data_IF_905363742682
#
_entry.id   IF_905363742682
#
_cell.length_a   1.000
_cell.length_b   1.000
_cell.length_c   1.000
_cell.angle_alpha   90.00
_cell.angle_beta   90.00
_cell.angle_gamma   90.00
#
_symmetry.space_group_name_H-M   'P 1'
#
loop_
_entity.id
_entity.type
_entity.pdbx_description
1 polymer ?
#
# COMPACT_ATOMS: atom_id res chain seq x y z
N UNK A 1 -8.21 20.49 -27.07
CA UNK A 1 -7.40 19.71 -26.36
C UNK A 1 -7.26 20.29 -24.85
N UNK A 2 -7.54 21.64 -24.72
CA UNK A 2 -7.35 22.78 -23.89
C UNK A 2 -8.51 22.34 -22.88
N UNK A 3 -9.55 22.49 -23.40
CA UNK A 3 -11.08 22.59 -22.77
C UNK A 3 -11.01 21.54 -21.91
N UNK A 4 -10.33 20.44 -21.94
CA UNK A 4 -10.77 18.86 -21.69
C UNK A 4 -9.20 19.18 -20.67
N UNK A 5 -8.28 19.73 -20.71
CA UNK A 5 -7.48 19.28 -19.72
C UNK A 5 -7.85 20.90 -18.50
N UNK A 6 -8.57 21.39 -18.68
CA UNK A 6 -9.53 22.50 -17.98
C UNK A 6 -10.40 21.95 -16.66
N UNK A 7 -11.12 21.05 -17.83
CA UNK A 7 -12.15 20.29 -17.31
C UNK A 7 -11.64 19.55 -15.95
N UNK A 8 -10.80 18.80 -16.92
CA UNK A 8 -10.21 17.56 -16.05
C UNK A 8 -9.62 17.91 -14.52
N UNK A 9 -8.38 19.29 -14.62
CA UNK A 9 -7.97 19.74 -14.04
C UNK A 9 -9.11 20.64 -13.02
N UNK A 10 -9.95 20.85 -13.12
CA UNK A 10 -11.01 21.77 -12.05
C UNK A 10 -11.27 20.71 -11.22
N UNK A 11 -11.57 19.26 -11.58
CA UNK A 11 -12.22 18.47 -11.45
C UNK A 11 -11.58 17.83 -10.47
N UNK A 12 -10.47 17.12 -11.22
CA UNK A 12 -9.37 16.64 -10.01
C UNK A 12 -8.94 16.80 -8.81
N UNK A 13 -8.62 18.34 -8.61
CA UNK A 13 -8.37 19.29 -7.85
C UNK A 13 -9.31 18.59 -6.28
N UNK A 14 -10.82 18.52 -6.70
CA UNK A 14 -11.73 18.29 -5.79
C UNK A 14 -11.57 16.78 -5.21
N UNK A 15 -10.49 15.72 -5.73
CA UNK A 15 -10.76 14.42 -5.64
C UNK A 15 -9.49 14.28 -4.20
N UNK A 16 -9.73 13.30 -3.84
CA UNK A 16 -8.95 12.80 -2.58
C UNK A 16 -7.76 12.31 -2.65
N UNK A 17 -8.07 11.66 -3.84
CA UNK A 17 -6.45 10.97 -4.41
C UNK A 17 -5.96 12.16 -4.93
N UNK A 18 -6.09 13.41 -5.29
CA UNK A 18 -4.78 14.47 -6.14
C UNK A 18 -3.98 14.78 -4.53
N UNK A 19 -2.56 14.53 -5.26
CA UNK A 19 -1.85 14.63 -4.32
C UNK A 19 -0.76 15.66 -4.04
N UNK A 20 -1.36 16.95 -4.29
CA UNK A 20 -0.70 17.82 -4.47
C UNK A 20 -1.67 18.87 -3.79
N UNK A 21 -2.64 18.73 -2.75
CA UNK A 21 -3.49 19.49 -1.87
C UNK A 21 -3.02 21.14 -1.52
N UNK A 22 -3.62 22.12 -2.03
CA UNK A 22 -3.30 23.43 -2.40
C UNK A 22 -2.95 24.12 -3.49
N UNK A 23 -2.15 23.33 -4.23
CA UNK A 23 -1.90 23.60 -5.45
C UNK A 23 -2.79 23.39 -6.85
N UNK A 24 -3.07 24.63 -7.60
CA UNK A 24 -3.94 24.45 -9.09
C UNK A 24 -2.93 23.63 -9.84
N UNK A 25 -3.70 22.51 -10.41
CA UNK A 25 -3.33 21.60 -11.04
C UNK A 25 -2.26 21.99 -12.67
N UNK A 26 -1.85 21.95 -13.17
CA UNK A 26 -0.88 22.54 -14.48
C UNK A 26 -0.93 20.90 -15.34
N UNK A 27 -2.04 20.93 -15.84
CA UNK A 27 -2.26 19.61 -16.86
C UNK A 27 -1.59 19.47 -18.31
N UNK A 28 -1.01 18.92 -18.71
CA UNK A 28 -0.49 18.69 -19.99
C UNK A 28 -1.00 16.38 -20.40
N UNK A 29 -1.98 16.61 -21.08
CA UNK A 29 -1.87 15.61 -21.76
C UNK A 29 -1.12 14.71 -22.29
N UNK A 30 -0.63 14.16 -22.09
CA UNK A 30 0.50 12.68 -22.47
C UNK A 30 -0.10 12.19 -23.90
N UNK A 31 -0.70 11.25 -22.86
CA UNK A 31 -1.73 9.88 -24.27
C UNK A 31 -3.00 9.74 -24.05
N UNK A 32 -3.71 8.86 -24.47
CA UNK A 32 -4.78 8.11 -24.46
C UNK A 32 -4.78 7.11 -25.16
N UNK A 33 -5.52 6.04 -24.14
CA UNK A 33 -6.16 4.52 -25.30
C UNK A 33 -7.73 4.67 -24.88
N UNK A 34 -8.20 4.00 -25.96
CA UNK A 34 -10.02 3.90 -25.88
C UNK A 34 -9.80 1.76 -25.64
N UNK A 35 -10.50 1.94 -24.71
CA UNK A 35 -11.63 0.74 -24.40
C UNK A 35 -12.85 0.25 -25.50
N UNK A 36 -12.68 -0.56 -26.11
CA UNK A 36 -14.08 -0.99 -26.12
C UNK A 36 -14.67 -1.51 -25.55
N UNK A 37 -15.88 -0.42 -25.33
CA UNK A 37 -16.98 0.01 -24.90
C UNK A 37 -18.17 -1.52 -24.81
N UNK A 38 -18.82 -2.18 -23.75
CA UNK A 38 -20.28 -3.21 -23.75
C UNK A 38 -21.07 -2.32 -24.42
N UNK A 39 -21.26 -1.29 -23.95
CA UNK A 39 -22.18 -0.31 -24.28
C UNK A 39 -21.90 0.35 -25.82
N UNK A 40 -22.88 0.08 -26.84
CA UNK A 40 -22.46 1.16 -28.30
C UNK A 40 -22.21 2.45 -28.16
N UNK A 41 -23.27 3.08 -26.88
CA UNK A 41 -23.78 4.68 -26.76
C UNK A 41 -22.79 5.33 -25.91
N UNK A 42 -21.97 4.75 -25.30
CA UNK A 42 -20.91 5.22 -24.82
C UNK A 42 -19.42 5.24 -25.01
N UNK A 43 -18.46 6.16 -24.75
CA UNK A 43 -17.43 6.01 -25.32
C UNK A 43 -16.42 5.75 -23.59
N UNK A 44 -15.28 4.95 -23.90
CA UNK A 44 -14.81 4.52 -22.50
C UNK A 44 -13.06 5.00 -23.38
N UNK A 45 -12.51 6.18 -22.56
CA UNK A 45 -11.04 6.77 -22.80
C UNK A 45 -10.45 7.08 -21.59
N UNK A 46 -9.34 6.28 -21.50
CA UNK A 46 -8.42 6.57 -20.50
C UNK A 46 -7.36 7.59 -20.89
N UNK A 47 -6.98 8.53 -20.23
CA UNK A 47 -6.26 9.71 -20.36
C UNK A 47 -4.91 9.57 -19.47
N UNK A 48 -3.96 9.68 -19.96
CA UNK A 48 -2.69 10.07 -18.95
C UNK A 48 -2.11 11.78 -19.29
N UNK A 49 -2.45 12.09 -17.83
CA UNK A 49 -1.91 13.66 -17.81
C UNK A 49 -1.18 14.03 -16.93
N UNK A 50 0.53 14.46 -17.12
CA UNK A 50 1.73 15.02 -16.66
C UNK A 50 0.89 16.80 -15.78
N UNK A 51 0.58 16.43 -14.37
CA UNK A 51 0.58 17.63 -13.05
C UNK A 51 2.13 18.50 -13.43
N UNK A 52 2.19 19.18 -14.00
CA UNK A 52 3.71 19.98 -13.79
C UNK A 52 3.41 21.15 -12.36
N UNK A 53 3.01 21.49 -11.46
CA UNK A 53 2.86 22.17 -10.36
C UNK A 53 3.36 21.71 -9.53
N UNK A 54 3.83 20.36 -9.04
CA UNK A 54 4.90 20.20 -8.13
C UNK A 54 5.89 19.82 -8.92
N UNK A 55 6.87 20.28 -7.43
CA UNK A 55 8.57 20.15 -8.29
C UNK A 55 8.82 19.39 -8.42
N UNK A 56 8.22 17.91 -8.52
CA UNK A 56 8.68 16.75 -9.49
C UNK A 56 6.68 16.78 -10.51
N UNK A 57 7.18 16.62 -11.67
CA UNK A 57 6.29 16.33 -12.52
C UNK A 57 5.32 15.27 -11.81
N UNK A 58 3.96 15.16 -11.88
CA UNK A 58 2.94 13.15 -11.46
C UNK A 58 2.55 13.30 -12.64
N UNK A 59 2.37 11.36 -13.16
CA UNK A 59 1.47 11.38 -14.25
C UNK A 59 0.21 10.55 -13.40
N UNK A 60 -1.07 11.30 -13.67
CA UNK A 60 -2.29 10.95 -13.34
C UNK A 60 -2.73 10.09 -14.59
N UNK A 61 -3.29 8.76 -14.32
CA UNK A 61 -4.59 7.84 -15.61
C UNK A 61 -5.70 8.71 -14.64
N UNK A 62 -6.28 9.32 -15.78
CA UNK A 62 -7.93 9.44 -15.64
C UNK A 62 -9.06 8.52 -16.43
N UNK A 63 -9.24 7.25 -16.41
CA UNK A 63 -10.61 6.92 -17.04
C UNK A 63 -11.61 8.07 -17.56
N UNK A 64 -12.64 8.10 -18.11
CA UNK A 64 -13.48 8.92 -18.63
C UNK A 64 -14.75 8.12 -19.81
N UNK A 65 -15.70 8.00 -19.21
CA UNK A 65 -16.55 7.60 -19.74
C UNK A 65 -17.56 8.69 -20.51
N UNK A 66 -17.84 9.40 -21.62
CA UNK A 66 -18.35 9.94 -22.40
C UNK A 66 -19.81 9.74 -23.01
N UNK A 67 -20.62 10.32 -22.52
CA UNK A 67 -21.93 10.17 -22.54
C UNK A 67 -23.00 10.90 -24.01
N UNK A 68 -23.85 10.63 -24.40
CA UNK A 68 -24.70 11.64 -24.96
C UNK A 68 -25.76 12.71 -24.14
N UNK A 69 -26.21 12.09 -22.98
CA UNK A 69 -27.35 12.47 -22.21
C UNK A 69 -26.69 12.97 -20.56
N UNK A 70 -26.65 14.01 -19.86
CA UNK A 70 -26.58 14.57 -18.52
C UNK A 70 -27.47 13.29 -17.55
N UNK A 71 -27.56 12.10 -17.28
CA UNK A 71 -28.19 11.55 -16.21
C UNK A 71 -27.35 10.58 -15.37
N UNK A 72 -26.06 10.95 -15.56
CA UNK A 72 -25.32 10.31 -14.61
C UNK A 72 -24.80 10.58 -13.07
N UNK A 73 -24.29 10.54 -12.20
CA UNK A 73 -24.03 11.06 -10.95
C UNK A 73 -23.31 12.66 -10.95
N UNK A 74 -24.07 13.22 -10.88
CA UNK A 74 -23.17 15.12 -10.37
C UNK A 74 -21.87 14.77 -9.80
N UNK A 75 -21.54 14.16 -8.57
CA UNK A 75 -20.43 14.32 -8.24
C UNK A 75 -19.24 13.63 -9.14
N UNK A 76 -19.60 12.96 -9.83
CA UNK A 76 -18.80 12.06 -10.95
C UNK A 76 -18.85 12.95 -11.93
N UNK A 77 -19.38 13.94 -12.40
CA UNK A 77 -19.30 14.71 -13.91
C UNK A 77 -17.84 15.67 -13.29
N UNK A 78 -17.05 15.27 -14.85
CA UNK A 78 -15.77 16.33 -14.85
C UNK A 78 -16.27 17.13 -15.76
N UNK A 79 -17.13 17.25 -16.91
CA UNK A 79 -17.87 18.39 -17.36
C UNK A 79 -18.49 18.04 -18.86
N UNK A 80 -18.72 19.05 -19.95
CA UNK A 80 -19.30 18.85 -21.05
C UNK A 80 -17.85 18.92 -22.26
N UNK A 81 -17.11 18.13 -23.05
CA UNK A 81 -16.93 18.99 -24.13
C UNK A 81 -17.10 17.74 -25.73
N UNK A 82 -17.26 18.81 -26.58
CA UNK A 82 -17.31 17.93 -27.76
C UNK A 82 -18.86 17.20 -27.83
N UNK A 83 -19.76 18.09 -27.25
CA UNK A 83 -21.22 17.88 -27.30
C UNK A 83 -21.64 16.34 -26.21
N UNK A 84 -20.60 15.74 -25.12
CA UNK A 84 -20.55 14.81 -24.96
C UNK A 84 -20.48 15.43 -23.21
N UNK A 85 -21.09 14.86 -22.54
CA UNK A 85 -20.77 14.81 -20.57
C UNK A 85 -19.71 13.62 -20.27
N UNK A 86 -18.85 14.14 -19.77
CA UNK A 86 -17.59 13.41 -19.19
C UNK A 86 -17.52 12.77 -18.06
N UNK A 87 -17.51 11.70 -17.47
CA UNK A 87 -18.17 11.50 -16.44
C UNK A 87 -16.50 10.67 -15.81
N UNK A 88 -16.39 10.79 -14.40
CA UNK A 88 -15.04 9.89 -13.72
C UNK A 88 -15.60 8.04 -14.33
N UNK A 89 -14.84 7.89 -14.88
CA UNK A 89 -15.05 6.26 -15.30
C UNK A 89 -15.17 5.09 -14.18
N UNK A 90 -14.37 4.92 -13.07
CA UNK A 90 -14.80 4.26 -11.90
C UNK A 90 -16.07 4.34 -11.24
N UNK A 91 -16.93 5.47 -11.89
CA UNK A 91 -18.21 5.20 -11.05
C UNK A 91 -19.68 4.73 -11.93
N UNK A 92 -19.04 4.72 -13.44
CA UNK A 92 -19.71 3.95 -14.46
C UNK A 92 -19.41 2.64 -15.11
N UNK A 93 -20.43 2.03 -15.31
CA UNK A 93 -20.55 0.56 -14.94
C UNK A 93 -20.35 -0.14 -16.32
N UNK A 94 -19.93 0.56 -17.25
CA UNK A 94 -19.74 0.52 -18.80
C UNK A 94 -18.24 0.64 -18.58
N UNK A 95 -17.60 1.52 -17.63
CA UNK A 95 -16.06 1.73 -17.59
C UNK A 95 -15.40 0.04 -16.88
N UNK A 96 -16.62 0.13 -15.91
CA UNK A 96 -15.80 -1.30 -14.95
C UNK A 96 -16.07 -2.84 -15.58
N UNK A 97 -17.39 -2.92 -16.47
CA UNK A 97 -17.26 -4.03 -17.57
C UNK A 97 -16.02 -4.19 -18.37
N UNK A 98 -15.57 -2.97 -19.18
CA UNK A 98 -14.52 -2.72 -20.11
C UNK A 98 -13.03 -3.06 -19.55
N UNK A 99 -13.16 -2.39 -18.18
CA UNK A 99 -11.94 -2.55 -17.71
C UNK A 99 -11.89 -4.52 -17.40
N UNK A 100 -12.54 -4.97 -17.01
CA UNK A 100 -12.91 -6.19 -16.25
C UNK A 100 -12.53 -7.46 -17.33
N UNK A 101 -13.55 -6.76 -18.73
CA UNK A 101 -13.26 -7.56 -19.98
C UNK A 101 -11.96 -6.99 -20.62
N UNK A 102 -11.17 -6.64 -20.35
CA UNK A 102 -9.25 -5.80 -20.77
C UNK A 102 -8.73 -6.72 -19.92
N UNK A 103 -8.84 -7.02 -18.57
CA UNK A 103 -8.09 -7.56 -17.80
C UNK A 103 -8.60 -9.33 -18.42
N UNK A 104 -9.37 -9.77 -17.73
CA UNK A 104 -9.88 -11.10 -17.82
C UNK A 104 -10.17 -11.77 -19.10
N UNK A 105 -10.11 -10.66 -19.96
CA UNK A 105 -10.10 -11.58 -21.49
C UNK A 105 -8.67 -11.47 -22.33
N UNK A 106 -7.57 -10.70 -21.30
CA UNK A 106 -6.16 -10.61 -21.94
C UNK A 106 -5.90 -10.05 -23.35
N UNK A 107 -7.42 -9.02 -23.11
CA UNK A 107 -7.11 -8.51 -24.67
C UNK A 107 -6.19 -7.05 -24.58
N UNK A 108 -6.34 -6.41 -25.92
CA UNK A 108 -4.87 -5.35 -25.85
C UNK A 108 -5.87 -4.06 -26.38
N UNK A 109 -6.11 -2.56 -25.70
CA UNK A 109 -6.15 -1.63 -26.10
C UNK A 109 -5.00 -0.78 -26.39
N UNK A 110 -5.53 0.29 -28.17
CA UNK A 110 -4.50 1.44 -28.01
C UNK A 110 -5.03 2.65 -27.88
N UNK A 111 -4.49 3.36 -28.18
CA UNK A 111 -4.76 4.97 -28.72
C UNK A 111 -3.68 5.88 -28.84
N UNK A 112 -3.93 6.58 -29.01
CA UNK A 112 -2.83 8.00 -28.97
C UNK A 112 -1.74 8.19 -27.37
N UNK A 113 -0.69 7.20 -28.45
CA UNK A 113 1.03 7.24 -27.79
C UNK A 113 0.67 6.43 -26.16
N UNK A 114 -0.29 5.74 -25.90
CA UNK A 114 -0.28 4.60 -24.88
C UNK A 114 -0.76 3.48 -25.52
N UNK A 115 -0.36 2.13 -24.89
CA UNK A 115 -1.57 1.04 -24.46
C UNK A 115 -1.44 0.40 -23.36
N UNK A 116 -2.58 -0.59 -23.51
CA UNK A 116 -2.56 -0.77 -22.14
C UNK A 116 -2.87 -3.02 -22.75
N UNK A 117 -2.70 -3.85 -21.96
CA UNK A 117 -2.38 -5.10 -22.02
C UNK A 117 -3.12 -5.76 -20.54
N UNK A 118 -4.18 -6.52 -20.48
CA UNK A 118 -5.28 -7.37 -19.65
C UNK A 118 -4.27 -8.88 -19.31
N UNK A 119 -4.13 -9.37 -18.47
CA UNK A 119 -3.31 -10.46 -17.38
C UNK A 119 -4.69 -11.11 -16.88
N UNK A 120 -4.79 -12.52 -16.78
CA UNK A 120 -5.66 -13.00 -15.67
C UNK A 120 -4.23 -14.48 -15.27
N UNK A 121 -4.70 -14.72 -14.23
CA UNK A 121 -4.40 -16.12 -13.38
C UNK A 121 -5.33 -17.08 -13.51
N UNK A 122 -6.96 -16.83 -14.20
CA UNK A 122 -8.49 -17.31 -14.41
C UNK A 122 -9.22 -17.11 -15.37
N UNK A 123 -10.11 -17.44 -15.65
CA UNK A 123 -11.08 -17.69 -16.71
C UNK A 123 -11.66 -16.08 -16.63
N UNK A 124 -11.94 -15.55 -17.50
CA UNK A 124 -13.11 -14.59 -18.29
C UNK A 124 -13.98 -14.13 -17.18
N UNK A 125 -13.51 -12.74 -16.91
CA UNK A 125 -14.99 -12.86 -15.51
C UNK A 125 -15.74 -11.59 -16.25
N UNK A 126 -17.43 -11.84 -16.18
CA UNK A 126 -18.28 -10.80 -16.22
C UNK A 126 -18.95 -10.22 -14.70
N UNK A 127 -18.73 -8.80 -15.14
CA UNK A 127 -19.54 -8.33 -13.78
C UNK A 127 -20.99 -7.58 -14.00
N UNK A 128 -21.45 -8.13 -13.36
CA UNK A 128 -23.33 -7.53 -13.17
C UNK A 128 -23.53 -6.68 -12.98
N UNK A 129 -22.84 -5.85 -11.62
CA UNK A 129 -22.85 -4.28 -11.17
C UNK A 129 -21.87 -4.15 -10.49
N UNK A 130 -21.78 -2.81 -10.39
CA UNK A 130 -20.51 -2.00 -9.76
C UNK A 130 -20.62 -1.03 -8.38
N UNK A 131 -20.06 -0.51 -7.83
CA UNK A 131 -20.09 0.01 -6.89
C UNK A 131 -18.29 0.54 -6.36
N UNK A 132 -18.60 1.93 -6.44
CA UNK A 132 -17.51 2.72 -5.83
C UNK A 132 -17.52 2.96 -4.68
N UNK A 133 -16.28 2.33 -3.38
CA UNK A 133 -15.75 2.52 -2.48
C UNK A 133 -15.65 3.58 -2.06
N UNK A 134 -15.91 4.64 -1.10
CA UNK A 134 -15.53 5.62 -0.68
C UNK A 134 -14.68 5.81 0.72
N UNK A 135 -13.67 7.00 0.78
CA UNK A 135 -12.60 7.01 1.48
C UNK A 135 -11.35 6.75 1.46
N UNK A 136 -10.54 6.61 0.56
CA UNK A 136 -9.61 5.98 -0.39
C UNK A 136 -8.84 7.46 -0.65
N UNK A 137 -7.22 7.09 -0.16
CA UNK A 137 -6.52 8.44 -0.39
C UNK A 137 -5.51 8.55 -1.69
N UNK A 138 -5.38 7.50 -2.34
CA UNK A 138 -4.01 7.75 -3.16
C UNK A 138 -5.03 6.57 -4.45
N UNK A 139 -6.07 5.68 -4.85
CA UNK A 139 -6.55 5.12 -6.01
C UNK A 139 -8.03 5.10 -5.69
N UNK A 140 -8.50 4.50 -6.76
CA UNK A 140 -10.01 4.40 -6.46
C UNK A 140 -10.33 2.66 -6.31
N UNK A 141 -11.14 2.43 -5.53
CA UNK A 141 -11.73 1.14 -5.48
C UNK A 141 -13.66 0.79 -5.74
N UNK A 142 -13.08 -0.74 -6.13
CA UNK A 142 -14.63 -0.63 -6.90
C UNK A 142 -14.82 -2.24 -6.08
N UNK A 143 -15.56 -1.94 -5.78
CA UNK A 143 -16.47 -3.64 -5.47
C UNK A 143 -17.21 -3.80 -6.82
N UNK A 144 -17.00 -5.02 -7.41
CA UNK A 144 -17.91 -5.60 -8.06
C UNK A 144 -18.57 -6.52 -8.04
N UNK A 145 -19.71 -6.95 -8.18
CA UNK A 145 -20.50 -7.71 -7.99
C UNK A 145 -20.23 -8.95 -9.72
N UNK A 146 -19.89 -9.87 -9.33
CA UNK A 146 -19.39 -11.06 -10.39
C UNK A 146 -21.12 -11.48 -10.92
N UNK A 147 -21.35 -11.80 -11.87
CA UNK A 147 -22.33 -12.82 -12.54
C UNK A 147 -22.84 -14.16 -11.80
N UNK A 148 -21.70 -14.83 -10.98
CA UNK A 148 -21.72 -15.87 -10.45
C UNK A 148 -22.45 -15.81 -8.54
N UNK A 149 -22.50 -14.16 -8.81
CA UNK A 149 -22.70 -13.72 -6.84
C UNK A 149 -21.34 -13.62 -5.88
N UNK A 150 -20.54 -14.19 -6.71
CA UNK A 150 -19.14 -13.50 -5.66
C UNK A 150 -19.22 -12.11 -5.84
N UNK A 151 -17.97 -11.22 -5.62
CA UNK A 151 -18.17 -10.26 -4.83
C UNK A 151 -16.28 -9.97 -5.43
N UNK A 152 -15.68 -9.28 -6.07
CA UNK A 152 -14.32 -8.64 -6.36
C UNK A 152 -14.16 -7.25 -6.04
N UNK A 153 -12.97 -7.27 -5.46
CA UNK A 153 -12.26 -5.37 -5.71
C UNK A 153 -11.43 -5.73 -6.80
N UNK A 154 -12.25 -4.48 -7.44
CA UNK A 154 -11.04 -3.79 -8.67
C UNK A 154 -10.49 -2.35 -7.77
N UNK A 155 -9.22 -2.30 -8.08
CA UNK A 155 -8.79 -1.15 -7.50
C UNK A 155 -8.00 -0.02 -9.03
N UNK A 156 -8.28 0.79 -9.04
CA UNK A 156 -7.76 1.74 -9.94
C UNK A 156 -6.81 2.73 -9.69
N UNK A 157 -5.21 2.69 -10.05
CA UNK A 157 -4.47 3.40 -10.23
C UNK A 157 -4.24 5.20 -10.98
N UNK A 158 -4.77 5.87 -9.83
CA UNK A 158 -4.73 7.06 -10.26
C UNK A 158 -3.58 7.70 -10.12
N UNK A 159 -2.29 7.87 -9.46
CA UNK A 159 -0.81 8.05 -9.75
C UNK A 159 -0.14 7.01 -10.79
N UNK A 160 0.35 6.83 -11.53
CA UNK A 160 0.84 6.32 -12.56
C UNK A 160 2.69 6.11 -12.75
N UNK A 161 3.72 5.54 -12.04
CA UNK A 161 4.62 5.50 -12.75
C UNK A 161 5.36 4.29 -13.18
N UNK A 162 6.97 4.75 -14.10
CA UNK A 162 7.85 3.89 -14.28
C UNK A 162 8.05 2.88 -13.49
N UNK A 163 7.94 1.70 -13.95
CA UNK A 163 8.36 0.16 -12.97
C UNK A 163 7.28 -0.35 -12.73
N UNK A 164 7.43 -1.50 -12.01
CA UNK A 164 6.58 -3.01 -11.86
C UNK A 164 5.73 -1.97 -10.67
N UNK A 165 4.50 -2.37 -10.55
CA UNK A 165 3.86 -2.16 -9.16
C UNK A 165 3.72 -2.97 -8.14
N UNK A 166 4.48 -3.23 -6.89
CA UNK A 166 4.60 -4.15 -5.98
C UNK A 166 3.41 -5.05 -5.75
N UNK A 167 2.41 -4.20 -5.21
CA UNK A 167 1.59 -5.06 -5.07
C UNK A 167 0.33 -6.43 -5.98
N UNK A 168 0.71 -5.69 -7.28
CA UNK A 168 0.65 -6.47 -8.40
C UNK A 168 1.80 -7.53 -8.50
N UNK A 169 3.00 -7.42 -8.55
CA UNK A 169 3.87 -8.51 -8.85
C UNK A 169 4.03 -9.50 -7.60
N UNK A 170 3.77 -8.89 -6.44
CA UNK A 170 3.78 -9.73 -5.30
C UNK A 170 2.28 -10.40 -5.37
N UNK A 171 1.05 -10.10 -5.35
CA UNK A 171 -0.09 -10.37 -5.29
C UNK A 171 0.11 -11.73 -6.73
N UNK A 172 0.25 -11.88 -7.51
CA UNK A 172 0.36 -12.24 -9.04
C UNK A 172 1.35 -13.58 -8.25
N UNK A 173 2.31 -14.00 -8.00
CA UNK A 173 3.42 -14.35 -7.31
C UNK A 173 2.97 -15.76 -6.27
N UNK A 174 1.86 -14.78 -5.21
CA UNK A 174 1.42 -15.41 -3.85
C UNK A 174 0.12 -16.11 -4.21
N UNK A 175 -0.72 -15.40 -5.57
CA UNK A 175 -1.72 -16.40 -6.02
C UNK A 175 -1.09 -17.30 -6.43
N UNK A 176 -0.32 -17.21 -8.01
CA UNK A 176 0.10 -18.81 -8.12
C UNK A 176 0.77 -19.82 -7.71
N UNK A 177 1.43 -19.31 -6.56
CA UNK A 177 2.05 -19.92 -5.09
C UNK A 177 1.06 -20.66 -4.85
N UNK A 178 -0.42 -20.21 -4.33
CA UNK A 178 -1.78 -21.00 -3.73
C UNK A 178 -1.53 -20.46 -2.34
N UNK A 179 -1.50 -19.06 -2.26
CA UNK A 179 -1.72 -18.20 -0.88
C UNK A 179 -2.91 -18.58 -0.56
N UNK A 180 -3.20 -18.90 1.01
CA UNK A 180 -4.79 -18.91 1.55
C UNK A 180 -4.57 -17.30 2.63
N UNK A 181 -3.24 -16.73 2.99
CA UNK A 181 -3.62 -15.39 3.14
C UNK A 181 -3.14 -14.16 2.81
N UNK A 182 -3.56 -14.34 1.29
CA UNK A 182 -4.17 -13.15 0.84
C UNK A 182 -5.36 -13.24 -0.51
N UNK A 183 -6.26 -12.14 -0.24
CA UNK A 183 -7.01 -12.53 -1.74
C UNK A 183 -6.43 -12.57 -3.02
N UNK A 184 -6.99 -13.27 -3.54
CA UNK A 184 -6.86 -13.72 -5.01
C UNK A 184 -6.91 -12.97 -6.26
N UNK A 185 -5.39 -12.59 -6.64
CA UNK A 185 -5.37 -11.39 -7.89
C UNK A 185 -5.86 -12.67 -9.02
N UNK A 186 -7.39 -11.91 -9.62
CA UNK A 186 -8.23 -11.93 -11.10
C UNK A 186 -7.84 -11.44 -11.76
N UNK A 187 -7.10 -10.46 -12.25
CA UNK A 187 -6.47 -9.83 -13.59
C UNK A 187 -6.03 -8.74 -13.11
N UNK A 188 -5.57 -7.87 -13.85
CA UNK A 188 -4.62 -6.83 -14.08
C UNK A 188 -4.65 -6.10 -15.02
N UNK A 189 -4.45 -4.66 -15.09
CA UNK A 189 -3.99 -4.09 -16.55
C UNK A 189 -2.53 -3.29 -16.35
N UNK A 190 -1.81 -3.18 -17.38
CA UNK A 190 -0.22 -2.85 -17.41
C UNK A 190 -0.49 -2.28 -18.76
N UNK A 191 0.19 -1.00 -18.81
CA UNK A 191 0.06 0.16 -19.80
C UNK A 191 1.57 0.51 -20.31
N UNK A 192 1.76 1.36 -21.26
CA UNK A 192 3.00 1.97 -21.36
C UNK A 192 1.95 3.89 -22.16
N UNK A 193 2.96 4.68 -21.52
CA UNK A 193 2.90 5.57 -21.81
C UNK A 193 3.80 7.00 -21.98
N UNK A 194 4.09 7.88 -22.42
CA UNK A 194 4.86 8.64 -22.82
C UNK A 194 5.95 9.24 -21.72
N UNK A 195 7.27 9.51 -20.89
CA UNK A 195 7.30 10.13 -19.53
C UNK A 195 7.41 11.35 -20.25
N UNK A 196 7.54 12.30 -18.75
CA UNK A 196 6.98 14.06 -18.87
C UNK A 196 8.45 14.51 -19.60
N UNK A 197 9.70 13.73 -19.29
CA UNK A 197 11.38 14.17 -19.81
C UNK A 197 11.65 13.58 -21.07
N UNK A 198 11.09 12.81 -21.62
CA UNK A 198 11.35 12.29 -23.43
C UNK A 198 11.46 10.64 -22.20
N UNK A 199 10.62 9.98 -23.68
CA UNK A 199 10.75 8.24 -23.52
C UNK A 199 9.40 7.70 -23.08
N UNK A 200 9.43 6.50 -22.95
CA UNK A 200 8.54 5.65 -22.35
C UNK A 200 8.32 5.06 -21.04
N UNK A 201 7.13 5.55 -19.89
CA UNK A 201 7.32 4.55 -18.99
C UNK A 201 6.26 3.51 -19.39
N UNK A 202 6.11 2.32 -18.52
CA UNK A 202 5.22 1.28 -18.55
C UNK A 202 5.20 0.66 -16.66
N UNK A 203 4.02 0.39 -16.51
CA UNK A 203 3.89 -0.19 -15.44
C UNK A 203 2.69 -0.64 -15.24
N UNK A 204 1.55 -0.84 -14.23
CA UNK A 204 0.55 -0.90 -13.56
C UNK A 204 -0.53 -0.41 -13.30
N UNK A 205 -1.87 0.23 -14.40
CA UNK A 205 -2.76 0.74 -14.67
C UNK A 205 -4.27 0.04 -13.65
N UNK A 206 -4.24 -1.05 -13.52
CA UNK A 206 -5.28 -1.84 -12.37
C UNK A 206 -5.11 -2.71 -11.88
N UNK A 207 -5.33 -3.17 -10.59
CA UNK A 207 -5.80 -4.81 -10.37
C UNK A 207 -7.26 -4.99 -10.13
N UNK A 208 -7.52 -6.50 -9.83
CA UNK A 208 -8.85 -6.76 -9.50
C UNK A 208 -8.57 -8.32 -9.18
N UNK A 209 -8.97 -8.40 -7.92
CA UNK A 209 -8.54 -9.25 -6.50
C UNK A 209 -10.37 -9.85 -6.30
N UNK A 210 -9.99 -10.76 -5.77
CA UNK A 210 -11.21 -11.44 -4.49
C UNK A 210 -11.52 -10.29 -3.75
N UNK A 211 -12.75 -10.20 -3.60
CA UNK A 211 -13.24 -9.37 -2.09
C UNK A 211 -12.93 -10.12 -0.98
N UNK A 212 -13.06 -10.00 0.22
CA UNK A 212 -13.00 -10.71 1.30
C UNK A 212 -14.55 -10.37 2.01
N UNK A 213 -15.66 -10.93 1.72
CA UNK A 213 -16.59 -10.73 2.71
C UNK A 213 -17.14 -10.20 4.13
N UNK A 214 -17.57 -9.97 5.11
CA UNK A 214 -17.57 -9.34 6.40
C UNK A 214 -15.70 -9.80 6.88
N UNK A 215 -15.08 -9.15 6.05
CA UNK A 215 -13.85 -9.25 6.80
C UNK A 215 -13.76 -7.73 7.47
N UNK A 216 -13.18 -7.54 9.01
CA UNK A 216 -12.87 -6.65 9.52
C UNK A 216 -11.32 -5.70 9.23
N UNK A 217 -11.16 -4.39 9.37
CA UNK A 217 -10.12 -3.83 9.32
C UNK A 217 -9.13 -4.72 10.87
N UNK A 218 -7.93 -5.09 10.47
CA UNK A 218 -7.15 -5.27 11.55
C UNK A 218 -7.02 -4.36 13.06
N UNK A 219 -6.56 -3.01 12.47
CA UNK A 219 -5.97 -1.57 13.63
C UNK A 219 -7.87 -2.09 14.45
N UNK A 220 -8.91 -1.27 13.12
CA UNK A 220 -10.41 -1.25 14.03
C UNK A 220 -10.54 -2.48 15.12
N UNK A 221 -10.23 -3.82 14.54
CA UNK A 221 -10.54 -4.98 15.47
C UNK A 221 -9.47 -5.02 16.77
N UNK A 222 -8.13 -4.80 16.46
CA UNK A 222 -7.09 -4.32 17.82
C UNK A 222 -7.21 -3.15 18.52
N UNK A 223 -8.20 -2.44 18.17
CA UNK A 223 -7.84 -1.02 19.23
C UNK A 223 -9.62 -1.24 19.83
N UNK A 224 -10.76 -2.02 19.53
CA UNK A 224 -12.09 -2.43 19.87
C UNK A 224 -11.59 -3.12 21.11
N UNK A 225 -10.80 -4.26 20.17
CA UNK A 225 -10.25 -5.45 21.73
C UNK A 225 -9.58 -5.16 22.90
N UNK A 226 -8.71 -4.39 23.07
CA UNK A 226 -7.81 -3.41 23.12
C UNK A 226 -8.72 -2.47 24.19
N UNK A 227 -9.61 -1.93 23.69
CA UNK A 227 -10.43 -0.77 24.40
C UNK A 227 -11.93 -1.82 25.35
N UNK A 228 -12.38 -2.98 24.77
CA UNK A 228 -12.86 -3.66 25.67
C UNK A 228 -12.15 -4.54 26.85
N UNK A 229 -10.85 -4.66 26.88
CA UNK A 229 -9.87 -5.38 27.47
C UNK A 229 -10.03 -7.24 27.44
N UNK A 230 -10.71 -7.27 25.73
CA UNK A 230 -10.74 -8.52 25.31
C UNK A 230 -9.03 -9.23 25.12
N UNK A 231 -9.02 -10.82 24.96
CA UNK A 231 -7.54 -11.09 25.08
C UNK A 231 -7.20 -11.61 23.40
N UNK A 232 -6.72 -10.77 22.90
CA UNK A 232 -6.13 -10.65 21.45
C UNK A 232 -5.09 -11.69 21.00
N UNK A 233 -4.21 -12.11 22.22
CA UNK A 233 -2.98 -13.12 21.62
C UNK A 233 -3.13 -14.24 20.91
N UNK A 234 -4.59 -15.11 20.90
CA UNK A 234 -4.26 -16.36 20.11
C UNK A 234 -4.32 -15.37 18.49
N UNK A 235 -4.70 -14.44 18.38
CA UNK A 235 -5.65 -13.29 17.28
C UNK A 235 -4.10 -13.30 16.45
N UNK A 236 -3.26 -12.82 17.36
CA UNK A 236 -1.84 -12.01 17.44
C UNK A 236 -1.07 -12.86 17.19
N UNK A 237 -1.15 -14.67 17.81
CA UNK A 237 -0.34 -16.05 17.15
C UNK A 237 -0.59 -15.99 15.81
N UNK A 238 -1.83 -16.34 15.37
CA UNK A 238 -2.34 -16.76 14.11
C UNK A 238 -1.62 -15.64 13.24
N UNK A 239 -1.66 -14.24 13.76
CA UNK A 239 -1.01 -13.29 12.50
C UNK A 239 0.56 -13.03 12.60
N UNK A 240 1.36 -13.61 13.30
CA UNK A 240 2.68 -14.21 13.67
C UNK A 240 3.00 -15.08 12.60
N UNK A 241 2.30 -16.11 12.93
CA UNK A 241 2.34 -17.46 11.79
C UNK A 241 2.12 -16.97 10.70
N UNK A 242 0.71 -16.56 10.35
CA UNK A 242 0.81 -16.22 8.74
C UNK A 242 1.49 -15.34 8.18
N UNK A 243 1.85 -14.21 8.81
CA UNK A 243 3.49 -13.34 8.57
C UNK A 243 4.49 -14.41 7.73
N UNK A 244 4.83 -15.19 8.58
CA UNK A 244 6.17 -16.51 8.34
C UNK A 244 5.66 -16.86 7.37
N UNK A 245 4.32 -17.71 7.02
CA UNK A 245 4.08 -18.27 5.98
C UNK A 245 3.94 -17.21 5.03
N UNK A 246 3.50 -16.25 4.77
CA UNK A 246 3.57 -15.36 3.34
C UNK A 246 5.41 -14.93 3.15
N UNK A 247 5.82 -14.58 3.89
CA UNK A 247 7.28 -14.51 4.01
C UNK A 247 8.13 -15.67 3.05
N UNK A 248 7.34 -16.76 3.56
CA UNK A 248 8.12 -18.36 3.03
C UNK A 248 7.74 -18.41 1.31
N UNK A 249 6.35 -17.93 1.78
CA UNK A 249 5.92 -18.15 0.45
C UNK A 249 6.30 -17.32 -1.05
N UNK A 250 6.91 -15.77 -0.55
CA UNK A 250 7.57 -15.08 -1.06
C UNK A 250 8.61 -15.30 -1.53
N UNK A 251 9.80 -16.17 -0.71
CA UNK A 251 11.04 -16.42 -1.04
C UNK A 251 11.05 -17.63 -1.65
N UNK A 252 10.14 -18.36 -1.86
CA UNK A 252 10.01 -19.34 -3.06
C UNK A 252 9.40 -19.23 -4.11
N UNK A 253 8.26 -18.19 -4.13
CA UNK A 253 7.87 -17.79 -5.33
C UNK A 253 8.79 -16.60 -5.88
N UNK A 254 9.66 -15.55 -5.35
CA UNK A 254 10.44 -14.26 -5.71
C UNK A 254 11.57 -14.36 -5.45
N UNK A 255 12.51 -13.81 -6.68
CA UNK A 255 14.10 -13.66 -6.32
C UNK A 255 14.38 -13.93 -4.98
N UNK A 256 15.09 -14.12 -4.44
CA UNK A 256 16.28 -13.88 -3.13
C UNK A 256 17.64 -13.83 -3.03
N UNK A 257 18.44 -12.92 -1.92
CA UNK A 257 19.48 -12.84 -2.38
C UNK A 257 20.24 -13.05 -1.00
N UNK A 258 21.54 -13.55 -0.78
CA UNK A 258 22.37 -13.20 0.91
C UNK A 258 22.72 -11.69 0.85
N UNK A 259 22.51 -11.65 2.19
CA UNK A 259 22.32 -10.05 2.25
C UNK A 259 24.23 -9.70 1.79
N UNK A 260 24.40 -8.49 0.85
CA UNK A 260 25.93 -8.62 1.32
C UNK A 260 26.22 -6.99 1.95
N UNK A 261 27.41 -6.97 2.31
CA UNK A 261 28.43 -6.14 2.93
C UNK A 261 27.33 -4.55 2.57
N UNK A 262 27.62 -4.17 1.33
CA UNK A 262 26.89 -2.92 0.18
C UNK A 262 25.50 -2.74 1.19
N UNK A 263 24.48 -3.87 1.11
CA UNK A 263 23.51 -3.78 1.71
C UNK A 263 23.16 -3.31 2.64
N UNK A 264 24.06 -3.76 4.08
CA UNK A 264 24.20 -3.40 5.39
C UNK A 264 24.46 -2.33 5.33
N UNK A 265 25.86 -1.29 4.90
CA UNK A 265 26.34 -0.15 4.27
C UNK A 265 25.33 0.91 3.90
N UNK A 266 24.32 0.57 2.44
CA UNK A 266 23.13 1.41 2.06
C UNK A 266 22.20 1.45 3.76
N UNK A 267 22.12 0.50 3.86
CA UNK A 267 20.82 0.07 5.57
C UNK A 267 20.89 1.54 6.20
N UNK A 268 22.58 1.35 6.83
CA UNK A 268 23.32 2.02 7.45
C UNK A 268 23.06 3.53 7.35
N UNK A 269 23.13 3.95 6.09
CA UNK A 269 23.31 4.92 5.65
C UNK A 269 21.95 5.91 5.58
N UNK A 270 21.00 4.79 5.05
CA UNK A 270 19.57 5.34 5.46
C UNK A 270 19.09 5.61 6.72
N UNK A 271 19.58 4.63 7.80
CA UNK A 271 19.28 4.82 9.40
C UNK A 271 19.65 6.23 9.73
N UNK A 272 21.03 6.52 9.79
CA UNK A 272 22.13 7.62 10.28
C UNK A 272 21.68 8.83 9.66
N UNK A 273 21.01 8.71 8.42
CA UNK A 273 20.75 10.23 7.80
C UNK A 273 18.95 10.29 8.48
N UNK A 274 18.20 9.31 8.19
CA UNK A 274 17.11 9.17 8.93
C UNK A 274 16.87 10.25 10.89
N UNK A 275 18.28 9.51 11.35
CA UNK A 275 18.46 9.49 12.83
C UNK A 275 18.97 11.02 12.87
N UNK A 276 19.54 11.80 11.90
CA UNK A 276 20.27 12.91 11.72
C UNK A 276 19.04 13.96 11.76
N UNK A 277 18.62 13.67 10.28
CA UNK A 277 17.06 14.92 10.36
C UNK A 277 16.39 14.68 11.49
N UNK A 278 15.85 13.80 12.09
CA UNK A 278 15.26 13.46 13.09
C UNK A 278 15.30 14.15 14.67
N UNK A 279 17.30 14.10 14.65
CA UNK A 279 17.55 15.23 15.97
C UNK A 279 17.65 16.26 15.79
N UNK A 280 17.32 16.56 14.79
CA UNK A 280 17.32 18.18 14.27
C UNK A 280 15.91 18.84 14.51
N UNK A 281 14.90 17.99 13.98
CA UNK A 281 13.47 18.51 13.97
C UNK A 281 12.71 18.13 15.59
N UNK A 282 13.73 17.04 15.78
CA UNK A 282 12.87 16.62 17.52
C UNK A 282 13.91 16.59 18.60
N UNK A 283 14.63 18.07 19.11
CA UNK A 283 16.20 17.80 19.39
C UNK A 283 16.44 16.60 20.70
N UNK A 284 15.07 16.20 21.14
CA UNK A 284 15.25 15.32 22.53
C UNK A 284 15.79 14.38 22.19
N UNK A 285 15.41 13.65 21.15
CA UNK A 285 16.16 12.43 20.34
C UNK A 285 17.83 12.76 20.49
N UNK A 286 18.52 14.01 20.99
CA UNK A 286 19.74 14.36 20.91
C UNK A 286 20.61 13.14 21.61
N UNK A 287 19.84 13.10 23.05
CA UNK A 287 20.30 12.58 24.33
C UNK A 287 20.34 11.17 23.76
N UNK A 288 19.60 10.44 22.91
CA UNK A 288 19.46 9.18 22.58
C UNK A 288 20.05 8.81 21.68
N UNK A 289 20.81 9.69 21.25
CA UNK A 289 21.71 9.65 19.49
C UNK A 289 22.72 8.44 19.37
N UNK A 290 23.41 8.69 20.38
CA UNK A 290 24.72 7.47 21.08
C UNK A 290 24.27 6.10 21.32
N UNK A 291 23.09 6.23 21.88
CA UNK A 291 22.50 4.71 22.36
C UNK A 291 21.51 4.18 20.83
N UNK A 292 21.53 4.71 20.24
CA UNK A 292 20.46 4.07 19.02
C UNK A 292 22.01 3.80 17.79
N UNK A 293 22.89 4.87 17.82
CA UNK A 293 23.70 4.75 16.95
C UNK A 293 23.96 3.30 17.23
N UNK A 294 24.71 3.25 18.31
CA UNK A 294 25.42 1.84 19.24
C UNK A 294 24.66 0.31 18.58
N UNK A 295 23.17 0.39 18.86
CA UNK A 295 22.09 -0.73 18.27
C UNK A 295 22.05 -0.85 16.98
N UNK A 296 22.73 0.51 15.78
CA UNK A 296 22.84 0.34 14.68
C UNK A 296 24.32 -0.39 14.32
N UNK A 297 24.90 -0.32 14.74
CA UNK A 297 26.02 -0.97 14.83
C UNK A 297 26.67 -2.54 15.14
N UNK A 298 26.09 -2.82 16.19
CA UNK A 298 25.32 -4.51 16.60
C UNK A 298 25.49 -4.76 15.15
N UNK A 299 24.07 -4.30 15.40
CA UNK A 299 22.69 -5.12 13.68
C UNK A 299 23.73 -4.82 12.52
N UNK A 300 24.70 -4.61 12.53
CA UNK A 300 25.61 -4.59 10.89
C UNK A 300 26.31 -5.58 11.48
N UNK A 301 27.05 -5.71 12.43
CA UNK A 301 28.34 -6.69 13.04
C UNK A 301 27.59 -8.60 13.46
N UNK A 302 26.17 -8.22 13.28
CA UNK A 302 25.49 -9.70 13.57
C UNK A 302 25.79 -10.29 12.39
N UNK A 303 25.03 -11.72 12.18
CA UNK A 303 24.66 -12.70 10.87
C UNK A 303 23.73 -12.11 9.64
N UNK A 304 24.04 -12.04 8.77
CA UNK A 304 22.85 -11.70 7.93
C UNK A 304 22.22 -12.52 7.25
N UNK A 305 20.90 -12.15 7.21
CA UNK A 305 19.83 -12.90 6.67
C UNK A 305 20.10 -12.83 5.14
N UNK A 306 18.69 -13.79 4.40
CA UNK A 306 18.32 -13.74 3.08
C UNK A 306 17.77 -13.06 2.80
N UNK A 307 17.96 -11.74 2.21
CA UNK A 307 17.01 -10.87 1.50
C UNK A 307 15.91 -11.37 0.59
N UNK A 308 14.85 -11.00 0.64
CA UNK A 308 14.00 -11.47 -0.22
C UNK A 308 12.66 -9.91 -0.45
N UNK A 309 11.90 -10.43 -1.43
CA UNK A 309 10.78 -9.58 -1.15
C UNK A 309 9.90 -9.97 0.50
N UNK A 310 9.40 -8.38 0.70
CA UNK A 310 8.72 -8.46 1.95
C UNK A 310 7.24 -7.28 1.44
N UNK A 311 6.80 -7.44 2.83
CA UNK A 311 5.34 -6.61 2.35
C UNK A 311 5.64 -4.85 2.42
N UNK A 312 6.91 -4.54 3.00
CA UNK A 312 7.47 -3.63 3.17
C UNK A 312 6.98 -2.21 3.92
N UNK A 313 5.67 -2.30 4.06
CA UNK A 313 4.71 -1.37 4.93
C UNK A 313 3.77 -2.19 5.67
N UNK A 314 4.45 -3.27 6.44
CA UNK A 314 3.74 -3.87 7.02
C UNK A 314 2.97 -3.93 8.52
N UNK A 315 1.33 -3.76 8.77
CA UNK A 315 0.99 -2.91 10.02
C UNK A 315 -0.42 -3.53 10.30
N UNK A 316 -1.02 -3.44 10.95
CA UNK A 316 -2.56 -4.25 11.49
C UNK A 316 -3.30 -3.34 10.65
N UNK A 317 -3.40 -2.42 10.11
CA UNK A 317 -4.08 -1.54 8.70
C UNK A 317 -4.12 -2.43 7.51
N UNK A 318 -2.61 -3.38 7.50
CA UNK A 318 -2.86 -3.77 6.04
C UNK A 318 -2.77 -5.45 6.43
N UNK A 319 -3.69 -5.45 7.66
CA UNK A 319 -4.61 -7.28 7.56
C UNK A 319 -6.34 -7.00 7.87
N UNK A 320 -6.49 -7.75 7.09
CA UNK A 320 -8.22 -7.73 7.42
C UNK A 320 -8.16 -9.37 7.99
N UNK A 321 -9.16 -9.68 9.00
CA UNK A 321 -9.41 -10.32 9.61
C UNK A 321 -11.20 -11.16 9.34
N UNK A 322 -11.45 -12.21 9.23
CA UNK A 322 -12.50 -12.79 8.13
C UNK A 322 -12.20 -13.82 9.23
N UNK A 323 -13.72 -14.45 9.94
CA UNK A 323 -13.63 -15.54 10.84
C UNK A 323 -13.48 -16.92 9.67
N UNK A 324 -13.59 -17.10 8.70
CA UNK A 324 -13.37 -18.47 7.78
C UNK A 324 -12.58 -18.28 7.07
N UNK A 325 -11.73 -17.34 7.09
CA UNK A 325 -10.70 -17.37 6.29
C UNK A 325 -9.32 -17.10 6.83
N UNK A 326 -9.35 -16.54 7.96
CA UNK A 326 -8.29 -16.29 9.10
C UNK A 326 -7.57 -14.63 8.93
N UNK A 327 -6.51 -14.48 8.96
CA UNK A 327 -5.71 -13.03 8.36
C UNK A 327 -5.58 -13.16 6.92
N UNK A 328 -5.92 -12.05 6.23
CA UNK A 328 -5.42 -11.71 4.94
C UNK A 328 -4.97 -10.38 4.86
N UNK A 329 -3.62 -10.71 4.32
CA UNK A 329 -2.49 -9.42 4.04
C UNK A 329 -3.17 -8.65 3.09
N UNK A 330 -3.06 -7.29 2.75
CA UNK A 330 -3.63 -6.63 1.42
C UNK A 330 -2.22 -4.94 1.49
N UNK A 331 -1.95 -4.85 0.28
CA UNK A 331 -1.48 -3.57 -0.01
C UNK A 331 -0.04 -3.92 -0.28
N UNK A 332 0.30 -4.26 -0.48
CA UNK A 332 2.00 -4.86 -1.19
C UNK A 332 2.80 -3.82 -1.98
N UNK A 333 2.03 -2.39 -1.80
CA UNK A 333 2.43 -1.11 -2.42
C UNK A 333 4.07 -1.30 -1.87
N UNK A 334 4.18 -1.42 -0.55
CA UNK A 334 5.21 -0.57 0.49
C UNK A 334 5.40 0.60 0.87
N UNK A 335 6.24 0.99 1.52
CA UNK A 335 6.16 2.47 1.75
C UNK A 335 5.88 3.85 0.98
N UNK A 336 4.42 4.23 1.15
CA UNK A 336 3.98 5.35 0.41
C UNK A 336 5.44 6.49 -0.58
N UNK A 337 6.26 6.77 1.15
CA UNK A 337 6.88 7.95 0.51
C UNK A 337 8.39 7.64 -0.55
N UNK A 338 8.56 6.42 -0.47
CA UNK A 338 9.85 5.39 -1.59
C UNK A 338 9.74 5.60 -3.25
N UNK A 339 10.64 5.92 -3.74
CA UNK A 339 10.42 5.68 -5.15
C UNK A 339 9.83 4.29 -5.58
N UNK A 340 9.02 3.99 -6.44
CA UNK A 340 8.58 2.75 -6.71
C UNK A 340 9.74 1.66 -7.29
N UNK A 341 10.45 1.35 -7.68
CA UNK A 341 11.91 1.26 -8.00
C UNK A 341 12.59 0.95 -6.81
N UNK A 342 12.20 1.51 -5.59
CA UNK A 342 13.14 1.22 -4.41
C UNK A 342 12.07 -0.11 -3.44
N UNK A 343 11.02 -0.04 -3.64
CA UNK A 343 10.08 -0.53 -3.18
C UNK A 343 9.75 -1.83 -3.56
N UNK A 344 10.11 -2.51 -4.68
CA UNK A 344 10.72 -3.25 -5.09
C UNK A 344 11.86 -4.45 -4.91
N UNK A 345 12.82 -3.56 -4.01
CA UNK A 345 13.67 -4.47 -3.82
C UNK A 345 13.87 -5.11 -2.67
N UNK A 346 14.71 -6.41 -2.76
CA UNK A 346 14.83 -7.72 -1.71
C UNK A 346 15.15 -6.67 -0.16
N UNK A 347 14.59 -6.75 0.86
CA UNK A 347 14.71 -6.44 1.97
C UNK A 347 14.51 -8.17 3.01
N UNK A 348 15.39 -7.46 4.26
CA UNK A 348 15.26 -8.48 5.82
C UNK A 348 13.61 -8.56 5.83
N UNK A 349 13.34 -9.68 6.30
CA UNK A 349 11.88 -10.02 6.72
C UNK A 349 11.54 -9.41 8.28
N UNK A 350 12.55 -9.42 8.88
CA UNK A 350 12.67 -8.50 10.43
C UNK A 350 12.27 -6.88 10.59
N UNK A 351 12.28 -6.20 9.17
CA UNK A 351 11.64 -5.62 8.60
C UNK A 351 10.21 -5.05 8.92
N UNK A 352 9.34 -5.85 8.33
CA UNK A 352 7.72 -6.40 8.66
C UNK A 352 7.62 -6.78 10.13
N UNK A 353 8.50 -7.67 10.46
CA UNK A 353 8.52 -7.78 11.92
C UNK A 353 8.28 -6.26 12.90
N UNK A 354 9.05 -5.71 12.90
CA UNK A 354 9.14 -4.65 13.89
C UNK A 354 7.89 -3.83 12.91
N UNK A 355 8.00 -3.79 12.10
CA UNK A 355 6.51 -2.90 11.12
C UNK A 355 5.21 -3.22 12.33
N UNK A 356 5.14 -4.56 12.33
CA UNK A 356 3.85 -5.36 12.98
C UNK A 356 4.00 -4.84 14.82
N UNK A 357 5.19 -4.65 15.41
CA UNK A 357 5.75 -4.80 16.55
C UNK A 357 5.13 -2.93 17.03
N UNK A 358 5.81 -2.85 15.94
CA UNK A 358 5.44 -0.51 16.38
C UNK A 358 3.76 -0.90 16.34
N UNK A 359 3.09 -1.30 14.99
CA UNK A 359 1.69 -1.32 15.16
C UNK A 359 0.97 -1.65 16.18
N UNK A 360 1.61 -2.66 17.35
CA UNK A 360 0.52 -2.68 18.50
C UNK A 360 0.81 -1.78 19.58
N UNK A 361 2.31 -1.12 19.76
CA UNK A 361 2.44 0.49 20.50
C UNK A 361 1.52 1.09 20.11
N UNK A 362 1.27 1.31 18.93
CA UNK A 362 0.24 2.32 18.44
C UNK A 362 -0.98 2.29 18.82
N UNK A 363 -1.52 0.72 18.97
CA UNK A 363 -2.88 0.59 19.46
C UNK A 363 -3.03 1.55 20.69
N UNK A 364 -2.14 0.70 22.01
CA UNK A 364 -1.93 1.11 23.36
C UNK A 364 -1.94 2.65 23.37
N UNK A 365 -0.66 3.44 22.57
CA UNK A 365 -0.78 4.79 22.47
C UNK A 365 -2.10 5.45 22.16
N UNK A 366 -2.91 5.30 21.01
CA UNK A 366 -4.19 5.44 20.86
C UNK A 366 -5.21 5.56 21.72
N UNK A 367 -5.12 4.58 22.30
CA UNK A 367 -6.14 4.62 23.84
C UNK A 367 -5.80 5.58 24.50
N UNK A 368 -4.59 5.56 25.41
CA UNK A 368 -3.99 6.11 26.33
C UNK A 368 -4.55 7.59 25.93
N UNK A 369 -4.46 8.32 24.93
CA UNK A 369 -5.16 9.54 24.43
C UNK A 369 -6.42 9.57 24.29
N UNK A 370 -7.41 8.94 24.46
CA UNK A 370 -8.70 9.17 24.24
C UNK A 370 -9.16 10.13 25.38
N UNK A 371 -10.46 10.78 25.00
CA UNK A 371 -11.14 11.53 26.34
C UNK A 371 -11.05 11.00 27.55
N UNK A 372 -11.87 9.49 27.66
CA UNK A 372 -11.37 8.72 28.32
C UNK A 372 -10.51 7.65 28.23
N UNK A 373 -8.79 8.21 28.91
CA UNK A 373 -7.80 7.41 28.73
C UNK A 373 -8.01 5.51 29.19
N UNK A 374 -7.57 4.79 28.44
CA UNK A 374 -7.12 3.18 28.61
C UNK A 374 -5.95 3.26 28.13
N UNK A 375 -5.60 2.23 30.11
CA UNK A 375 -3.91 1.54 29.39
C UNK A 375 -4.04 0.64 28.92
N UNK A 376 -3.89 0.16 27.76
CA UNK A 376 -3.69 -1.14 27.15
C UNK A 376 -2.56 -1.27 26.96
N UNK A 377 -1.24 -1.04 27.47
CA UNK A 377 0.49 -1.43 27.91
C UNK A 377 0.65 -2.85 27.82
N UNK A 378 0.14 -3.58 28.93
CA UNK A 378 0.16 -4.65 29.40
C UNK A 378 -0.30 -5.94 27.76
N UNK A 379 -1.80 -5.47 27.47
CA UNK A 379 -2.13 -5.54 26.25
C UNK A 379 -1.12 -5.77 24.95
N UNK A 380 -0.37 -4.60 24.94
CA UNK A 380 -0.02 -4.68 23.54
C UNK A 380 1.39 -5.06 23.72
N UNK A 381 2.08 -5.37 24.97
CA UNK A 381 3.23 -6.40 24.91
C UNK A 381 2.06 -7.81 24.82
N UNK A 382 1.56 -8.09 25.57
CA UNK A 382 1.14 -9.54 25.29
C UNK A 382 1.23 -9.79 23.78
N UNK A 383 0.22 -9.12 22.63
CA UNK A 383 0.05 -9.34 21.53
C UNK A 383 1.25 -8.99 20.40
N UNK A 384 2.18 -8.10 20.95
CA UNK A 384 3.80 -8.45 20.79
C UNK A 384 4.46 -10.06 20.84
N UNK A 385 4.36 -9.83 21.90
CA UNK A 385 5.17 -11.55 22.19
C UNK A 385 4.32 -12.76 21.69
N UNK A 386 3.17 -12.88 21.94
CA UNK A 386 2.09 -13.64 20.72
C UNK A 386 2.31 -13.85 19.39
N UNK A 387 2.87 -12.46 18.83
CA UNK A 387 2.54 -12.36 17.73
C UNK A 387 4.59 -12.67 17.08
N UNK A 388 5.41 -12.53 18.35
CA UNK A 388 6.81 -13.15 17.41
C UNK A 388 6.48 -14.77 17.80
N UNK A 389 5.59 -15.07 19.06
CA UNK A 389 5.87 -16.48 19.14
C UNK A 389 5.11 -17.32 17.85
N UNK A 390 4.14 -17.09 17.51
CA UNK A 390 3.64 -16.65 16.05
C UNK A 390 4.37 -17.40 15.00
N UNK A 391 5.22 -16.22 14.82
CA UNK A 391 5.74 -16.19 13.71
C UNK A 391 7.27 -16.86 13.78
N UNK A 392 7.62 -17.25 15.35
CA UNK A 392 8.70 -18.44 15.55
C UNK A 392 8.22 -19.52 15.19
N UNK A 393 6.71 -19.82 15.52
CA UNK A 393 6.37 -21.11 14.86
C UNK A 393 6.07 -22.15 13.67
N UNK A 394 6.40 -21.02 12.71
CA UNK A 394 6.83 -21.45 11.29
C UNK A 394 8.23 -21.05 11.07
N UNK A 395 8.76 -19.94 11.22
CA UNK A 395 10.08 -19.59 10.87
C UNK A 395 11.48 -20.45 11.47
N UNK A 396 10.79 -21.03 12.48
CA UNK A 396 11.92 -21.33 13.69
C UNK A 396 12.55 -20.25 14.36
N UNK A 397 13.96 -20.67 14.53
CA UNK A 397 14.86 -19.88 15.27
C UNK A 397 15.19 -18.26 14.53
N UNK A 398 14.56 -17.96 13.32
CA UNK A 398 15.01 -16.82 12.44
C UNK A 398 14.61 -15.26 13.32
N UNK A 399 13.93 -15.42 14.67
CA UNK A 399 13.81 -14.17 15.09
C UNK A 399 14.78 -14.18 16.30
N UNK A 400 15.38 -15.14 16.70
CA UNK A 400 16.53 -15.32 17.74
C UNK A 400 18.12 -15.06 16.32
N UNK A 401 18.14 -16.04 15.50
CA UNK A 401 19.14 -15.91 14.90
C UNK A 401 19.58 -13.97 14.43
N UNK A 402 18.36 -13.52 14.34
CA UNK A 402 18.19 -11.74 13.67
C UNK A 402 17.97 -11.12 14.65
N UNK A 403 17.75 -11.23 15.96
CA UNK A 403 17.32 -10.84 17.03
C UNK A 403 17.86 -9.34 17.25
N UNK A 404 18.96 -8.78 16.72
CA UNK A 404 19.77 -7.59 16.93
C UNK A 404 18.94 -6.73 15.74
N UNK A 405 19.11 -7.39 14.27
CA UNK A 405 18.38 -6.83 12.81
C UNK A 405 17.18 -6.03 13.35
N UNK A 406 16.32 -7.23 14.21
CA UNK A 406 14.98 -6.81 14.47
C UNK A 406 14.95 -5.33 15.56
N UNK A 407 15.87 -5.31 16.50
CA UNK A 407 16.09 -4.56 17.05
C UNK A 407 16.16 -3.26 16.21
N UNK A 408 17.13 -3.25 15.32
CA UNK A 408 17.84 -2.44 15.03
C UNK A 408 16.51 -1.67 14.09
N UNK A 409 15.71 -2.32 13.20
CA UNK A 409 14.51 -2.18 12.47
C UNK A 409 13.20 -1.70 13.38
N UNK A 410 13.06 -2.13 14.24
CA UNK A 410 12.12 -1.69 15.39
C UNK A 410 12.64 -0.42 15.62
N UNK A 411 13.75 0.11 16.14
CA UNK A 411 14.49 1.05 16.57
C UNK A 411 14.38 2.64 15.49
N UNK A 412 15.24 2.07 14.31
CA UNK A 412 14.51 2.87 12.93
C UNK A 412 13.59 3.34 12.99
N UNK A 413 12.49 1.99 12.43
CA UNK A 413 11.32 2.47 12.28
C UNK A 413 10.60 3.43 13.53
N UNK A 414 10.81 3.53 14.76
CA UNK A 414 10.52 4.37 15.93
C UNK A 414 11.00 6.06 15.70
N UNK A 415 12.16 6.07 15.43
CA UNK A 415 13.23 7.30 14.94
C UNK A 415 11.80 7.70 13.30
N UNK A 416 11.87 6.98 12.62
CA UNK A 416 10.98 7.92 11.46
C UNK A 416 9.75 8.44 11.91
N UNK A 417 9.64 7.36 12.55
CA UNK A 417 7.52 7.68 13.60
C UNK A 417 7.76 8.92 14.40
N UNK A 418 8.79 9.15 14.90
CA UNK A 418 9.44 10.18 15.73
C UNK A 418 8.92 11.50 14.67
N UNK A 419 9.78 11.89 13.99
CA UNK A 419 9.82 12.82 12.99
C UNK A 419 8.70 13.00 11.99
N UNK A 420 7.71 11.57 12.16
CA UNK A 420 6.48 11.52 11.56
C UNK A 420 5.40 12.82 11.99
N UNK A 421 5.56 12.13 13.03
CA UNK A 421 4.88 12.77 14.13
C UNK A 421 4.95 13.66 14.42
N UNK A 422 5.80 14.95 14.61
CA UNK A 422 6.39 15.84 15.22
C UNK A 422 6.00 17.15 13.77
N UNK A 423 5.68 16.38 12.71
CA UNK A 423 5.42 17.47 11.29
C UNK A 423 3.79 16.88 11.46
N UNK A 424 2.88 16.50 12.14
CA UNK A 424 1.51 16.01 11.57
C UNK A 424 0.87 15.80 12.55
N UNK A 425 1.56 15.33 13.82
CA UNK A 425 0.32 15.42 15.20
C UNK A 425 1.62 15.28 16.33
N UNK A 426 2.23 16.35 16.65
CA UNK A 426 3.32 16.74 17.27
C UNK A 426 2.64 15.69 18.97
N UNK A 427 1.46 15.94 19.34
CA UNK A 427 1.00 15.15 20.70
C UNK A 427 1.29 13.76 20.88
N UNK A 428 1.20 12.67 19.57
CA UNK A 428 1.61 11.43 19.56
C UNK A 428 3.06 10.91 19.41
N UNK A 429 3.98 11.56 19.29
CA UNK A 429 5.39 12.01 19.76
C UNK A 429 6.09 10.81 20.75
N UNK A 430 5.06 11.04 22.20
CA UNK A 430 5.59 10.19 23.31
C UNK A 430 5.63 8.68 22.68
N UNK A 431 4.79 8.10 21.87
CA UNK A 431 4.44 6.94 21.59
C UNK A 431 5.88 6.23 20.89
N UNK A 432 6.24 6.92 19.65
CA UNK A 432 7.47 5.96 19.27
C UNK A 432 9.12 6.49 20.27
N UNK A 433 8.85 7.38 20.82
CA UNK A 433 9.82 7.66 21.83
C UNK A 433 9.85 6.77 23.05
N UNK A 434 9.19 6.46 23.97
CA UNK A 434 8.49 5.32 24.70
C UNK A 434 9.44 3.93 24.18
N UNK A 435 8.72 3.79 22.88
CA UNK A 435 9.70 2.50 22.26
C UNK A 435 11.34 2.30 21.84
N UNK A 436 11.57 3.70 21.60
CA UNK A 436 13.00 3.97 21.57
C UNK A 436 13.67 3.87 23.21
N UNK A 437 13.07 4.20 24.25
CA UNK A 437 13.97 4.44 25.67
C UNK A 437 13.63 2.52 26.06
N UNK A 438 12.25 2.03 25.49
CA UNK A 438 12.36 0.27 25.92
C UNK A 438 13.46 -0.37 25.76
N UNK A 439 13.36 -0.15 23.84
CA UNK A 439 14.74 -0.59 22.93
C UNK A 439 16.38 -0.35 23.65
N UNK A 440 16.55 0.98 24.02
CA UNK A 440 17.63 1.01 25.04
C UNK A 440 18.37 0.86 26.09
N UNK A 441 16.51 0.19 27.24
CA UNK A 441 17.35 -0.49 28.36
C UNK A 441 17.74 -1.52 28.09
N UNK A 442 17.07 -2.05 27.27
CA UNK A 442 17.24 -3.76 27.06
C UNK A 442 18.30 -4.36 26.81
N UNK A 443 19.46 -3.01 26.45
CA UNK A 443 20.71 -3.52 26.45
C UNK A 443 21.58 -3.00 27.60
N UNK A 444 21.19 -2.72 28.49
CA UNK A 444 21.51 -1.91 29.78
C UNK A 444 21.30 -3.75 30.64
N UNK A 445 20.72 -4.11 30.75
CA UNK A 445 20.40 -5.09 31.51
C UNK A 445 20.60 -6.64 30.66
#
# INVERSE_FOLDING_TARGET
MTELTELVGTWMRRQRWYSTKNVEPRLRLLASFDAEPVDADVRVVTYFFCDEAPRTPRVYQVPVVARASRDGDEAALIGEAGGRYLYDGPTEEAYVASLVQLMTGQEHAEGRDAHAQGHTLGERIAVRSSRRLTGEQSNTSIVGELEDGRLALIKVFRVVQDGENPDVSTLAALTAGGSRRTPSLLGWLTGSWPTPSGGTASGELALMQDFVPGAEDGWELAVSAAERGEDFTDRAYQLGAGTAELHRLMARSLPTKPATKEDVALALDGMFRRLTVTTTEVPEVEDLRAGIAAVYEDAAAAPLPLLQRIHGDLHLGQVLYAPDRGWQFIDFEGEPLRPLAERALPDATMRDVAGMLRSFDYVAGSLARRETPVDATAWAANGRQSYLDGYASVAGSEVEDFRLLLDAFELDKAVYEIAYEARHRPAWIPIPLSAVQRLLATRVS
#
